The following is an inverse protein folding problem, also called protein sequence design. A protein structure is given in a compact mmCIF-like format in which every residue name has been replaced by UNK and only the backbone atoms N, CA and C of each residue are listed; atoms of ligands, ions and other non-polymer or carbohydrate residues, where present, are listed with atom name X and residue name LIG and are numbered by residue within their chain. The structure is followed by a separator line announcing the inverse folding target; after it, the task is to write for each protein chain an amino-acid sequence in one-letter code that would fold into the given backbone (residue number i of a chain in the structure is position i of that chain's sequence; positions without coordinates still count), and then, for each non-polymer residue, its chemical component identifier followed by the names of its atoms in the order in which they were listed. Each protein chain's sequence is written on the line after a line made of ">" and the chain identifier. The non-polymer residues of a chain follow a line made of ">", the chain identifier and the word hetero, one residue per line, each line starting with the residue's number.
data_IF_426497655275
#
_entry.id   IF_426497655275
#
_cell.length_a   1.000
_cell.length_b   1.000
_cell.length_c   1.000
_cell.angle_alpha   90.00
_cell.angle_beta   90.00
_cell.angle_gamma   90.00
#
_symmetry.space_group_name_H-M   'P 1'
#
loop_
_entity.id
_entity.type
_entity.pdbx_description
1 polymer ?
#
# COMPACT_ATOMS: atom_id res chain seq x y z
N UNK A 1 -22.50 -14.29 26.23
CA UNK A 1 -21.91 -12.91 26.68
C UNK A 1 -21.53 -12.05 25.66
N UNK A 2 -22.32 -11.25 24.60
CA UNK A 2 -21.95 -10.47 24.14
C UNK A 2 -20.50 -9.74 24.37
N UNK A 3 -20.02 -10.05 23.18
CA UNK A 3 -18.45 -9.34 23.38
C UNK A 3 -18.41 -8.25 21.82
N UNK A 4 -19.19 -7.16 22.62
CA UNK A 4 -19.04 -5.80 22.37
C UNK A 4 -17.72 -5.59 21.51
N UNK A 5 -17.61 -5.11 20.17
CA UNK A 5 -16.40 -4.83 19.24
C UNK A 5 -16.03 -3.39 20.02
N UNK A 6 -15.11 -2.88 20.54
CA UNK A 6 -14.34 -1.79 20.61
C UNK A 6 -14.10 -1.30 19.57
N UNK A 7 -14.86 -0.18 19.44
CA UNK A 7 -14.51 0.95 18.26
C UNK A 7 -13.21 1.63 18.94
N UNK A 8 -12.19 0.98 18.94
CA UNK A 8 -10.81 1.51 19.23
C UNK A 8 -10.53 2.55 18.26
N UNK A 9 -9.95 3.44 17.43
CA UNK A 9 -9.94 4.83 16.89
C UNK A 9 -8.51 3.52 16.15
N UNK A 10 -8.50 4.16 15.14
CA UNK A 10 -7.62 2.91 14.48
C UNK A 10 -5.88 3.91 14.96
N UNK A 11 -5.55 3.21 15.44
CA UNK A 11 -3.83 3.35 16.00
C UNK A 11 -3.14 3.86 15.01
N UNK A 12 -2.75 5.14 14.80
CA UNK A 12 -1.74 5.54 14.38
C UNK A 12 -0.74 5.14 13.71
N UNK A 13 0.02 4.78 12.61
CA UNK A 13 1.25 4.60 12.06
C UNK A 13 2.46 4.77 12.89
N UNK A 14 2.80 4.29 13.06
CA UNK A 14 3.87 4.88 14.34
C UNK A 14 5.10 5.12 13.40
N UNK A 15 5.53 6.42 12.95
CA UNK A 15 5.88 7.63 11.75
C UNK A 15 7.25 7.05 11.60
N UNK A 16 7.60 6.06 12.84
CA UNK A 16 9.36 5.75 12.26
C UNK A 16 9.34 4.37 11.75
N UNK A 17 8.23 3.58 11.51
CA UNK A 17 8.31 2.33 11.24
C UNK A 17 8.71 1.87 9.42
N UNK A 18 9.11 1.12 9.26
CA UNK A 18 9.51 0.81 8.37
C UNK A 18 7.99 0.65 7.01
N UNK A 19 7.07 0.17 7.64
CA UNK A 19 5.78 0.46 7.13
C UNK A 19 5.29 2.09 6.56
N UNK A 20 5.22 2.53 7.78
CA UNK A 20 4.97 4.06 7.22
C UNK A 20 6.32 4.64 6.43
N UNK A 21 7.19 4.16 6.28
CA UNK A 21 8.19 4.29 5.37
C UNK A 21 7.43 4.30 3.63
N UNK A 22 7.49 3.22 4.15
CA UNK A 22 6.92 2.47 2.41
C UNK A 22 5.32 3.26 1.96
N UNK A 23 4.46 3.69 3.13
CA UNK A 23 3.38 4.18 2.51
C UNK A 23 3.51 5.39 2.04
N UNK A 24 4.43 6.22 2.71
CA UNK A 24 4.69 7.50 2.82
C UNK A 24 5.47 7.73 1.28
N UNK A 25 6.17 7.02 1.05
CA UNK A 25 7.10 6.97 -0.18
C UNK A 25 5.52 6.49 -1.12
N UNK A 26 4.28 5.44 -1.38
CA UNK A 26 3.50 5.12 -2.20
C UNK A 26 2.39 6.78 -2.05
N UNK A 27 2.40 7.40 -1.68
CA UNK A 27 2.03 8.75 -1.19
C UNK A 27 2.31 10.10 -2.37
N UNK A 28 3.84 9.68 -1.89
CA UNK A 28 4.99 10.69 -2.91
C UNK A 28 4.86 10.68 -4.60
N UNK A 29 4.71 9.07 -4.81
CA UNK A 29 4.91 8.36 -6.16
C UNK A 29 3.37 8.75 -6.77
N UNK A 30 2.74 8.11 -5.96
CA UNK A 30 1.41 8.55 -6.55
C UNK A 30 1.01 10.52 -6.74
N UNK A 31 1.50 11.50 -5.94
CA UNK A 31 1.68 12.86 -5.89
C UNK A 31 2.74 13.67 -7.26
N UNK A 32 3.78 12.46 -7.28
CA UNK A 32 4.45 12.63 -8.38
C UNK A 32 4.09 12.34 -9.88
N UNK A 33 3.60 11.48 -9.56
CA UNK A 33 2.83 11.08 -11.46
C UNK A 33 1.22 11.92 -11.97
N UNK A 34 0.77 12.22 -10.87
CA UNK A 34 -0.50 12.86 -10.83
C UNK A 34 0.02 14.19 -11.40
N UNK A 35 1.02 15.02 -10.69
CA UNK A 35 1.63 16.55 -11.08
C UNK A 35 2.66 16.45 -11.70
N UNK A 36 2.89 15.46 -12.37
CA UNK A 36 4.67 15.45 -12.94
C UNK A 36 5.50 16.25 -12.02
N UNK A 37 5.53 15.52 -10.75
CA UNK A 37 6.98 16.10 -9.59
C UNK A 37 7.77 15.34 -9.94
N UNK A 38 8.90 15.74 -10.38
CA UNK A 38 10.21 14.64 -10.36
C UNK A 38 11.16 14.44 -9.12
N UNK A 39 10.65 16.01 -7.94
CA UNK A 39 11.38 15.60 -6.51
C UNK A 39 10.48 14.55 -5.67
N UNK A 40 8.96 14.80 -6.30
CA UNK A 40 8.29 13.64 -5.30
C UNK A 40 8.91 12.10 -5.81
N UNK A 41 8.57 12.28 -7.02
CA UNK A 41 9.10 10.77 -7.19
C UNK A 41 11.09 10.16 -6.94
N UNK A 42 11.51 11.19 -6.89
CA UNK A 42 13.28 11.49 -6.22
C UNK A 42 12.87 10.93 -5.19
N UNK A 43 11.88 11.31 -4.59
CA UNK A 43 11.84 11.06 -3.07
C UNK A 43 11.48 10.15 -2.25
N UNK A 44 10.51 9.38 -3.10
CA UNK A 44 9.68 8.16 -2.41
C UNK A 44 10.80 7.00 -2.80
N UNK A 45 11.56 7.40 -4.26
CA UNK A 45 12.62 6.82 -4.70
C UNK A 45 13.88 6.17 -3.37
N UNK A 46 14.35 7.57 -2.80
CA UNK A 46 15.09 7.65 -1.97
C UNK A 46 14.32 6.65 -0.32
N UNK A 47 13.24 7.23 -0.32
CA UNK A 47 12.90 6.58 1.23
C UNK A 47 12.50 4.74 0.45
N UNK A 48 11.96 4.01 -0.36
CA UNK A 48 11.76 2.76 -0.78
C UNK A 48 13.74 2.52 -0.76
N UNK A 49 15.09 3.41 -1.43
CA UNK A 49 16.26 2.44 -1.58
C UNK A 49 16.68 2.05 -0.17
N UNK A 50 15.91 2.75 0.96
CA UNK A 50 16.24 2.63 2.37
C UNK A 50 15.40 1.96 3.12
N UNK A 51 14.47 1.19 2.57
CA UNK A 51 13.24 0.70 3.37
C UNK A 51 13.44 -0.52 2.32
N UNK A 52 14.44 -1.67 2.61
CA UNK A 52 14.17 -2.73 1.49
C UNK A 52 12.78 -2.98 2.06
N UNK A 53 12.07 -3.97 0.91
CA UNK A 53 10.82 -4.50 0.93
C UNK A 53 10.66 -5.69 0.35
N UNK A 54 9.86 -6.66 1.01
CA UNK A 54 9.84 -7.73 0.38
C UNK A 54 8.27 -8.27 -0.46
N UNK A 55 7.85 -8.97 -1.48
CA UNK A 55 6.72 -9.55 -1.85
C UNK A 55 6.07 -9.87 -1.27
N UNK A 56 4.72 -10.00 -1.38
CA UNK A 56 3.42 -9.93 -0.57
C UNK A 56 3.66 -11.36 -0.05
N UNK A 57 3.64 -11.85 1.10
CA UNK A 57 2.97 -13.28 0.80
C UNK A 57 1.38 -13.44 0.97
N UNK A 58 1.00 -14.17 0.51
CA UNK A 58 -0.49 -14.25 0.14
C UNK A 58 -0.60 -15.85 0.26
N UNK A 59 -1.92 -16.32 0.60
CA UNK A 59 -1.70 -17.34 0.58
C UNK A 59 -2.82 -17.88 -0.33
N UNK A 60 -4.15 -17.03 -0.44
CA UNK A 60 -4.64 -16.65 -1.32
C UNK A 60 -5.56 -15.14 -1.72
N UNK A 61 -5.61 -15.29 -3.03
CA UNK A 61 -6.42 -13.97 -3.58
C UNK A 61 -7.63 -14.22 -4.54
N UNK A 62 -8.69 -13.48 -4.01
CA UNK A 62 -9.69 -13.20 -4.79
C UNK A 62 -10.39 -11.96 -5.30
N UNK A 63 -11.27 -11.74 -6.28
CA UNK A 63 -11.73 -10.60 -6.27
C UNK A 63 -13.36 -10.81 -6.41
N UNK A 64 -14.33 -9.74 -5.46
CA UNK A 64 -15.51 -10.21 -5.79
C UNK A 64 -16.42 -9.39 -6.15
N UNK A 65 -17.29 -9.01 -6.89
CA UNK A 65 -18.12 -7.79 -7.21
C UNK A 65 -17.80 -7.32 -8.27
N UNK A 66 -17.91 -5.67 -7.88
CA UNK A 66 -17.38 -4.77 -9.14
C UNK A 66 -17.79 -4.73 -10.48
N UNK A 67 -18.38 -3.54 -11.24
CA UNK A 67 -18.77 -3.65 -12.35
C UNK A 67 -17.44 -3.16 -13.20
N UNK A 68 -17.69 -3.25 -14.72
CA UNK A 68 -17.18 -3.08 -15.54
C UNK A 68 -16.37 -1.28 -16.03
N UNK A 69 -15.45 -1.26 -15.37
CA UNK A 69 -14.70 -0.16 -15.43
C UNK A 69 -14.76 1.01 -16.44
N UNK A 70 -15.51 2.40 -16.30
CA UNK A 70 -14.69 3.32 -17.02
C UNK A 70 -13.41 3.08 -17.59
N UNK A 71 -13.26 3.67 -18.91
CA UNK A 71 -11.32 4.06 -19.06
C UNK A 71 -11.29 5.18 -18.88
N UNK A 72 -10.11 4.66 -17.68
CA UNK A 72 -9.50 5.82 -17.14
C UNK A 72 -8.63 6.41 -18.66
N UNK A 73 -8.17 7.69 -18.58
CA UNK A 73 -7.61 8.08 -19.74
C UNK A 73 -5.59 8.57 -19.28
N UNK A 74 -5.73 7.74 -17.63
CA UNK A 74 -4.46 7.53 -16.98
C UNK A 74 -3.63 6.78 -17.20
N UNK A 75 -2.46 6.58 -17.29
CA UNK A 75 -1.32 6.12 -17.31
C UNK A 75 -1.18 4.41 -15.93
N UNK A 76 -1.43 3.53 -16.64
CA UNK A 76 -1.49 2.07 -15.67
C UNK A 76 -0.05 2.66 -14.83
N UNK A 77 -0.33 3.20 -13.64
CA UNK A 77 0.44 2.78 -12.45
C UNK A 77 1.62 1.87 -12.27
N UNK A 78 1.83 1.22 -12.81
CA UNK A 78 2.47 -0.48 -12.70
C UNK A 78 3.47 0.04 -11.97
N UNK A 79 4.39 -0.14 -10.46
CA UNK A 79 5.20 -0.19 -10.32
C UNK A 79 5.67 0.84 -9.58
N UNK A 80 4.78 1.75 -8.28
CA UNK A 80 4.87 2.86 -8.03
C UNK A 80 6.03 2.27 -6.71
N UNK A 81 6.07 1.27 -6.42
CA UNK A 81 7.28 0.64 -5.21
C UNK A 81 7.81 0.23 -5.95
N UNK A 82 8.74 0.04 -7.19
CA UNK A 82 9.86 0.63 -7.62
C UNK A 82 10.45 1.42 -7.56
N UNK A 83 11.70 1.84 -6.51
CA UNK A 83 12.53 2.97 -6.44
C UNK A 83 13.11 3.06 -8.33
N UNK A 84 13.68 2.23 -8.68
CA UNK A 84 14.54 2.43 -10.19
C UNK A 84 13.43 2.52 -11.29
N UNK A 85 12.83 2.38 -10.95
CA UNK A 85 11.27 2.64 -12.16
C UNK A 85 11.15 4.56 -12.12
N UNK A 86 10.97 4.45 -10.70
CA UNK A 86 10.89 6.31 -9.87
C UNK A 86 11.66 6.87 -10.25
N UNK A 87 13.19 6.54 -10.08
CA UNK A 87 14.05 7.67 -10.84
C UNK A 87 14.25 7.43 -12.60
N UNK A 88 14.05 6.70 -13.02
CA UNK A 88 13.64 7.10 -14.38
C UNK A 88 13.00 7.68 -14.84
N UNK A 89 11.42 7.56 -14.26
CA UNK A 89 10.39 8.75 -14.62
C UNK A 89 10.70 9.80 -13.80
N UNK A 90 11.37 9.89 -13.17
CA UNK A 90 11.67 11.55 -12.54
C UNK A 90 12.66 12.19 -13.71
N UNK A 91 14.04 11.46 -13.60
CA UNK A 91 14.56 12.04 -15.24
C UNK A 91 13.71 12.51 -16.47
N UNK A 92 12.74 11.43 -16.46
CA UNK A 92 11.82 11.86 -17.68
C UNK A 92 11.01 13.41 -17.59
N UNK A 93 10.54 13.20 -16.40
CA UNK A 93 9.53 14.68 -16.07
C UNK A 93 10.65 15.69 -15.78
N UNK A 94 12.09 15.38 -15.05
CA UNK A 94 12.69 16.49 -14.63
C UNK A 94 13.81 17.01 -15.53
N UNK A 95 13.43 16.77 -17.04
CA UNK A 95 14.88 16.59 -18.27
C UNK A 95 15.79 17.57 -18.43
N UNK A 96 14.25 18.63 -18.32
CA UNK A 96 15.52 20.16 -18.56
C UNK A 96 15.66 20.86 -17.31
N UNK A 97 15.81 19.92 -15.89
CA UNK A 97 16.33 20.72 -14.88
C UNK A 97 17.44 19.92 -14.52
N UNK A 98 18.75 20.47 -14.74
CA UNK A 98 19.93 19.70 -14.19
C UNK A 98 19.80 19.63 -12.57
N UNK A 99 19.56 19.76 -11.91
CA UNK A 99 19.55 20.16 -10.21
C UNK A 99 18.47 18.41 -9.84
N UNK A 100 17.79 18.16 -10.67
CA UNK A 100 16.73 16.81 -10.87
C UNK A 100 18.01 15.93 -11.45
N UNK A 101 18.33 16.36 -12.55
CA UNK A 101 19.58 15.40 -12.71
C UNK A 101 20.58 15.15 -12.19
N UNK A 102 21.36 15.59 -11.59
CA UNK A 102 22.17 15.47 -10.30
C UNK A 102 21.34 14.56 -8.88
N UNK A 103 20.46 15.49 -8.62
CA UNK A 103 19.71 14.08 -7.94
C UNK A 103 19.22 12.99 -8.13
N UNK A 104 19.16 12.58 -8.73
CA UNK A 104 18.76 10.95 -9.50
C UNK A 104 19.43 10.18 -9.38
N UNK A 105 20.98 10.75 -10.27
CA UNK A 105 22.38 10.42 -9.81
C UNK A 105 23.13 9.76 -8.64
N UNK A 106 22.42 10.27 -7.55
CA UNK A 106 22.68 10.33 -6.06
C UNK A 106 21.77 8.95 -5.39
N UNK A 107 20.95 9.08 -5.94
CA UNK A 107 19.96 7.49 -5.54
C UNK A 107 21.03 6.39 -5.66
N UNK A 108 21.32 5.63 -4.68
CA UNK A 108 21.97 4.09 -5.02
C UNK A 108 20.95 2.95 -4.28
N UNK A 109 20.87 2.07 -5.50
CA UNK A 109 20.54 1.09 -5.27
C UNK A 109 21.52 -0.24 -4.46
N UNK A 110 20.93 -0.57 -3.06
CA UNK A 110 22.10 -1.28 -2.87
C UNK A 110 21.29 -2.58 -3.06
N UNK A 111 21.89 -3.47 -3.80
CA UNK A 111 20.80 -4.65 -4.59
C UNK A 111 21.27 -6.18 -3.26
N UNK A 112 22.10 -5.82 -2.39
CA UNK A 112 22.55 -7.23 -1.65
C UNK A 112 21.77 -6.91 0.04
N UNK A 113 20.91 -6.24 0.05
CA UNK A 113 20.08 -6.25 1.56
C UNK A 113 18.52 -6.85 0.55
N UNK A 114 18.68 -7.96 0.75
CA UNK A 114 17.52 -8.85 0.58
C UNK A 114 16.56 -8.53 1.99
N UNK A 115 15.42 -7.98 2.06
CA UNK A 115 14.65 -7.81 3.14
C UNK A 115 14.14 -9.54 3.94
N UNK A 116 14.93 -9.66 5.05
CA UNK A 116 14.68 -10.64 5.56
C UNK A 116 13.92 -9.87 6.69
N UNK A 117 13.14 -9.32 7.70
CA UNK A 117 12.31 -8.54 7.85
C UNK A 117 12.10 -7.42 7.75
N UNK A 118 11.87 -6.70 6.52
CA UNK A 118 11.25 -5.53 6.20
C UNK A 118 9.74 -5.74 5.29
N UNK A 119 8.77 -5.31 5.58
CA UNK A 119 7.72 -4.99 4.79
C UNK A 119 7.39 -5.81 3.75
N UNK A 120 6.22 -6.54 4.04
CA UNK A 120 5.99 -7.57 2.13
C UNK A 120 5.03 -6.71 1.74
N UNK A 121 4.90 -6.48 0.82
CA UNK A 121 4.27 -5.27 0.07
C UNK A 121 3.71 -6.15 -1.51
N UNK A 122 2.68 -5.26 -2.24
CA UNK A 122 1.90 -6.04 -2.89
C UNK A 122 1.42 -4.70 -3.96
N UNK A 123 0.99 -4.67 -5.35
CA UNK A 123 0.25 -3.82 -5.61
C UNK A 123 -0.51 -4.25 -6.49
N UNK A 124 -1.59 -3.61 -7.02
CA UNK A 124 -3.08 -4.33 -6.89
C UNK A 124 -4.36 -3.39 -7.65
N UNK A 125 -5.65 -3.64 -7.89
CA UNK A 125 -6.43 -3.36 -8.99
C UNK A 125 -7.75 -3.67 -8.13
N UNK A 126 -8.82 -2.94 -7.42
CA UNK A 126 -9.93 -3.38 -7.24
C UNK A 126 -11.66 -2.12 -7.99
N UNK A 127 -11.90 -3.48 -8.77
CA UNK A 127 -12.81 -2.75 -9.54
C UNK A 127 -14.16 -1.93 -9.00
N UNK A 128 -14.45 -0.54 -9.56
CA UNK A 128 -15.45 -0.28 -9.60
C UNK A 128 -16.35 -0.98 -8.46
N UNK A 129 -17.21 -0.35 -7.17
CA UNK A 129 -17.77 -1.42 -6.03
C UNK A 129 -17.38 -2.65 -5.65
N UNK A 130 -16.15 -3.39 -6.16
CA UNK A 130 -15.68 -4.68 -6.07
C UNK A 130 -14.89 -4.49 -4.65
N UNK A 131 -14.88 -5.74 -4.51
CA UNK A 131 -14.12 -6.10 -3.03
C UNK A 131 -12.67 -6.97 -3.48
N UNK A 132 -11.47 -6.68 -2.95
CA UNK A 132 -10.06 -7.92 -3.26
C UNK A 132 -10.14 -8.29 -1.86
N UNK A 133 -9.98 -9.63 -1.60
CA UNK A 133 -10.10 -10.75 -0.80
C UNK A 133 -8.83 -11.38 -0.50
N UNK A 134 -7.50 -10.94 0.42
CA UNK A 134 -6.47 -11.67 0.69
C UNK A 134 -6.47 -12.53 1.48
N UNK A 135 -5.79 -13.88 1.83
CA UNK A 135 -5.85 -14.64 2.84
C UNK A 135 -4.46 -14.15 3.18
N UNK A 136 -3.50 -13.77 4.50
CA UNK A 136 -2.37 -13.59 4.83
C UNK A 136 -2.10 -14.37 6.04
N UNK A 137 -1.09 -15.65 6.71
CA UNK A 137 -0.66 -15.17 7.51
C UNK A 137 0.18 -14.58 8.32
N UNK A 138 -0.65 -14.22 9.64
CA UNK A 138 0.42 -13.23 10.48
C UNK A 138 1.01 -14.53 11.95
N UNK A 139 1.74 -13.91 12.93
CA UNK A 139 2.88 -14.20 13.85
C UNK A 139 1.57 -13.83 14.99
N UNK A 140 1.01 -15.02 15.63
CA UNK A 140 0.21 -14.81 17.04
C UNK A 140 1.20 -13.89 17.99
N UNK A 141 0.87 -12.94 18.96
CA UNK A 141 1.56 -12.15 20.11
C UNK A 141 2.51 -11.45 19.75
N UNK A 142 2.38 -10.93 17.99
CA UNK A 142 3.40 -10.19 17.49
C UNK A 142 2.66 -8.79 16.73
N UNK A 143 2.67 -7.85 17.03
CA UNK A 143 1.79 -6.94 16.37
C UNK A 143 1.59 -6.87 15.00
N UNK A 144 0.50 -7.25 14.45
CA UNK A 144 0.35 -7.51 13.19
C UNK A 144 -0.37 -6.31 12.62
N UNK A 145 -0.27 -5.31 11.18
CA UNK A 145 0.25 -4.29 10.86
C UNK A 145 -0.09 -4.49 9.20
N UNK A 146 -1.49 -3.88 8.29
CA UNK A 146 -1.56 -3.93 7.18
C UNK A 146 -2.28 -2.49 7.18
N UNK A 147 -1.37 -1.56 6.01
CA UNK A 147 -1.95 -0.72 5.46
C UNK A 147 -2.17 -0.82 3.52
N UNK A 148 -2.86 0.18 3.04
CA UNK A 148 -3.45 0.50 2.08
C UNK A 148 -3.26 1.85 1.48
N UNK A 149 -2.80 2.16 -0.13
CA UNK A 149 -2.70 3.26 0.25
C UNK A 149 -3.30 3.41 -2.09
N UNK A 150 -4.40 3.91 -2.28
CA UNK A 150 -4.75 4.36 -3.49
C UNK A 150 -4.35 4.94 -4.24
N UNK A 151 -4.82 4.72 -5.61
CA UNK A 151 -3.97 5.95 -6.51
C UNK A 151 -4.86 7.79 -6.41
N UNK A 152 -5.59 7.90 -5.57
CA UNK A 152 -6.65 9.23 -4.93
C UNK A 152 -7.40 8.95 -5.99
N UNK A 153 -8.31 8.03 -6.36
CA UNK A 153 -9.47 8.27 -7.35
C UNK A 153 -10.99 8.44 -6.77
N UNK A 154 -10.74 7.44 -5.46
CA UNK A 154 -12.12 6.26 -4.92
C UNK A 154 -11.49 6.17 -3.70
N UNK A 155 -12.67 6.38 -2.77
CA UNK A 155 -12.84 6.19 -1.77
C UNK A 155 -12.48 4.39 -1.41
N UNK A 156 -11.48 4.14 -0.56
CA UNK A 156 -11.27 2.81 -0.38
C UNK A 156 -11.74 2.16 1.34
N UNK A 157 -12.04 1.14 1.58
CA UNK A 157 -12.11 0.55 3.22
C UNK A 157 -11.42 -0.74 3.40
N UNK A 158 -10.76 -0.79 4.60
CA UNK A 158 -10.38 -1.83 4.57
C UNK A 158 -10.99 -2.63 5.96
N UNK A 159 -10.88 -4.00 5.89
CA UNK A 159 -11.38 -5.09 6.54
C UNK A 159 -10.12 -6.41 6.87
N UNK A 160 -10.18 -6.06 8.81
CA UNK A 160 -9.43 -7.40 8.61
C UNK A 160 -10.47 -8.42 9.48
N UNK A 161 -10.42 -9.82 9.23
CA UNK A 161 -11.32 -10.52 9.93
C UNK A 161 -10.15 -11.63 10.65
N UNK A 162 -10.76 -12.77 11.45
CA UNK A 162 -9.83 -14.01 11.76
C UNK A 162 -10.95 -15.14 10.66
N UNK A 163 -10.02 -15.99 11.02
CA UNK A 163 -9.72 -17.70 10.51
C UNK A 163 -12.18 -17.79 10.54
N UNK A 164 -12.21 -17.06 11.40
CA UNK A 164 -14.01 -17.99 12.04
C UNK A 164 -14.82 -16.53 11.42
N UNK A 165 -14.39 -15.89 10.93
CA UNK A 165 -15.29 -14.53 10.49
C UNK A 165 -15.54 -13.33 11.31
N UNK A 166 -14.74 -13.63 11.81
CA UNK A 166 -14.94 -12.37 13.39
C UNK A 166 -14.28 -11.41 12.93
N UNK A 167 -14.87 -9.96 12.80
CA UNK A 167 -13.94 -8.60 12.82
C UNK A 167 -13.20 -8.36 13.46
N UNK A 168 -11.85 -8.20 13.22
CA UNK A 168 -10.73 -7.68 14.00
C UNK A 168 -10.73 -6.79 14.27
N UNK A 169 -10.88 -5.49 12.93
CA UNK A 169 -10.19 -3.90 12.78
C UNK A 169 -11.08 -4.02 11.48
N UNK A 170 -11.20 -2.67 11.30
CA UNK A 170 -11.52 -1.98 10.16
C UNK A 170 -11.28 -0.22 9.80
N UNK A 171 -11.02 0.18 8.71
CA UNK A 171 -11.08 1.23 8.75
C UNK A 171 -11.74 1.89 7.25
N UNK A 172 -12.71 3.05 7.32
CA UNK A 172 -13.92 3.04 6.82
C UNK A 172 -13.95 4.91 7.15
N UNK A 173 -12.66 5.10 6.67
CA UNK A 173 -13.23 6.87 6.36
C UNK A 173 -13.08 7.17 4.69
N UNK A 174 -13.55 8.71 4.59
CA UNK A 174 -13.66 8.66 3.16
C UNK A 174 -12.27 9.11 2.46
N UNK A 175 -11.56 8.33 2.63
CA UNK A 175 -10.53 8.45 1.75
C UNK A 175 -9.48 6.83 1.36
N UNK A 176 -8.62 6.77 0.12
CA UNK A 176 -7.91 5.68 -0.16
C UNK A 176 -6.89 5.55 0.83
N UNK A 177 -6.37 5.80 1.82
CA UNK A 177 -5.43 5.17 2.84
C UNK A 177 -5.85 4.61 3.88
N UNK A 178 -5.28 3.25 4.38
CA UNK A 178 -6.37 2.53 5.24
C UNK A 178 -4.89 2.02 5.94
N UNK A 179 -5.44 1.72 7.38
CA UNK A 179 -4.78 1.60 8.48
C UNK A 179 -5.09 0.27 9.26
N UNK A 180 -5.24 -0.67 9.48
CA UNK A 180 -5.50 -1.74 11.05
C UNK A 180 -4.19 -2.64 11.36
N UNK A 181 -3.89 -2.41 12.60
CA UNK A 181 -3.50 -2.70 13.61
C UNK A 181 -3.84 -3.94 14.58
N UNK A 182 -3.15 -4.75 14.94
CA UNK A 182 -4.21 -5.68 15.70
C UNK A 182 -2.77 -6.61 16.98
N UNK A 183 -3.22 -7.18 17.40
CA UNK A 183 -2.29 -8.23 18.03
C UNK A 183 -3.29 -9.74 18.10
N UNK A 184 -2.69 -10.64 17.42
CA UNK A 184 -3.20 -12.12 16.74
C UNK A 184 -2.71 -12.78 18.27
N UNK A 185 -3.82 -13.55 18.72
CA UNK A 185 -3.58 -14.16 19.77
C UNK A 185 -2.78 -15.70 19.60
N UNK A 186 -3.29 -15.98 18.50
CA UNK A 186 -2.27 -16.96 17.66
C UNK A 186 -1.74 -16.86 16.32
N UNK A 187 -0.66 -17.93 15.73
CA UNK A 187 -0.39 -17.55 14.33
C UNK A 187 -1.09 -18.71 13.56
N UNK A 188 -1.85 -17.73 12.84
CA UNK A 188 -3.04 -18.31 11.68
C UNK A 188 -3.18 -17.12 10.42
N UNK A 189 -4.08 -17.62 9.56
CA UNK A 189 -4.49 -17.00 8.67
C UNK A 189 -5.42 -15.80 8.79
N UNK A 190 -5.59 -14.44 8.51
CA UNK A 190 -6.56 -13.27 8.51
C UNK A 190 -6.99 -13.42 6.46
N UNK A 191 -8.25 -12.98 7.01
CA UNK A 191 -8.94 -12.19 5.98
C UNK A 191 -8.79 -10.59 5.89
N UNK A 192 -8.10 -10.48 5.46
CA UNK A 192 -7.92 -8.96 4.54
C UNK A 192 -9.23 -8.28 3.39
N UNK A 193 -9.94 -7.69 3.76
CA UNK A 193 -10.55 -7.17 2.77
C UNK A 193 -10.57 -5.60 2.05
N UNK A 194 -10.26 -5.34 0.92
CA UNK A 194 -10.02 -3.95 0.01
C UNK A 194 -11.09 -3.58 -0.48
N UNK A 195 -12.11 -2.85 0.03
CA UNK A 195 -13.69 -2.56 -1.27
C UNK A 195 -13.12 -1.15 -1.09
N UNK A 196 -13.81 -0.77 -2.64
CA UNK A 196 -13.94 0.12 -3.47
C UNK A 196 -14.97 0.67 -3.21
N UNK A 197 -15.33 1.86 -3.03
CA UNK A 197 -16.73 2.51 -2.75
C UNK A 197 -16.80 3.76 -3.95
N UNK A 198 -16.15 3.81 -4.97
CA UNK A 198 -16.04 4.55 -6.18
C UNK A 198 -16.77 3.74 -7.17
N UNK A 199 -16.45 4.70 -8.30
CA UNK A 199 -17.28 4.10 -9.65
C UNK A 199 -16.76 3.91 -10.74
N UNK A 200 -15.32 4.31 -10.37
CA UNK A 200 -14.47 3.93 -10.93
C UNK A 200 -13.55 2.53 -10.47
N UNK A 201 -12.34 1.87 -11.13
CA UNK A 201 -10.97 0.88 -10.97
C UNK A 201 -10.26 1.93 -10.16
N UNK A 202 -9.65 1.60 -8.31
CA UNK A 202 -8.61 2.27 -8.01
C UNK A 202 -7.58 1.24 -7.98
N UNK A 203 -6.63 1.56 -8.39
CA UNK A 203 -4.91 0.78 -8.09
C UNK A 203 -4.88 1.49 -6.65
N UNK A 204 -4.23 0.20 -6.04
CA UNK A 204 -3.68 0.43 -4.76
C UNK A 204 -2.66 -0.41 -4.22
N UNK A 205 -1.69 0.01 -3.32
CA UNK A 205 -0.54 -0.56 -3.04
C UNK A 205 -1.25 -1.01 -1.32
N UNK A 206 -0.66 -2.27 -1.23
CA UNK A 206 -0.69 -3.23 -0.03
C UNK A 206 0.38 -3.71 1.28
N UNK A 207 0.80 -3.30 1.99
CA UNK A 207 2.06 -3.39 2.76
C UNK A 207 1.16 -4.02 4.07
N UNK A 208 2.29 -5.13 4.65
CA UNK A 208 2.55 -5.66 5.98
C UNK A 208 3.66 -5.68 6.78
N UNK A 209 3.43 -5.89 7.82
CA UNK A 209 4.69 -6.05 8.55
C UNK A 209 5.19 -7.55 8.89
#
# INVERSE_FOLDING_TARGET
>A
MNIQAQDKPAREVNPGSALSQVTMAQELANYGYQHKDALSLLTAAQILANTPVSALKIESKKSEGGTADKPKTEPVMADILNPEKLVADAKIFGKDNPQILALAGKITFDKSRGAVDGPNTGYDRVMAQGVDVYRIAFYGKSPAEVAVVGDGDTDLDLYVFDENGNLIGKDEDNTDRCYVAWMPQWTGSFIIKVLNRGTVYNNYGIATN
#
